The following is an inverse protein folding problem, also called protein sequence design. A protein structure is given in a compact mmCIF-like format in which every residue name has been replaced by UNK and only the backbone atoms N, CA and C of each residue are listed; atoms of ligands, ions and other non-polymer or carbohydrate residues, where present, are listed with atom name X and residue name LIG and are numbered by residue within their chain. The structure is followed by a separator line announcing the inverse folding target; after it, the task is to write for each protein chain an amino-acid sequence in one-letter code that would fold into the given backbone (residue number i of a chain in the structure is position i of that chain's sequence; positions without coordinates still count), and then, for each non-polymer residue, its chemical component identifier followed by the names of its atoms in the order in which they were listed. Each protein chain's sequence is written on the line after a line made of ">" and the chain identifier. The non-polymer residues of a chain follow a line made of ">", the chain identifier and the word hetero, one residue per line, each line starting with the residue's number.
data_IF_621926011042
#
_entry.id   IF_621926011042
#
_cell.length_a   1.000
_cell.length_b   1.000
_cell.length_c   1.000
_cell.angle_alpha   90.00
_cell.angle_beta   90.00
_cell.angle_gamma   90.00
#
_symmetry.space_group_name_H-M   'P 1'
#
loop_
_entity.id
_entity.type
_entity.pdbx_description
1 polymer ?
#
# COMPACT_ATOMS: atom_id res chain seq x y z
N UNK A 1 29.52 4.13 -23.43
CA UNK A 1 29.27 4.69 -22.10
C UNK A 1 29.30 3.46 -20.74
N UNK A 2 29.56 4.05 -19.88
CA UNK A 2 30.03 3.09 -18.71
C UNK A 2 28.81 3.09 -17.65
N UNK A 3 28.37 2.19 -17.34
CA UNK A 3 27.24 2.24 -16.24
C UNK A 3 27.73 2.33 -14.94
N UNK A 4 27.10 3.11 -14.20
CA UNK A 4 27.88 4.07 -13.11
C UNK A 4 27.16 2.99 -11.88
N UNK A 5 26.64 1.66 -11.74
CA UNK A 5 26.42 0.97 -10.93
C UNK A 5 27.61 -0.42 -10.94
N UNK A 6 27.54 -0.85 -12.47
CA UNK A 6 27.89 -1.84 -12.67
C UNK A 6 29.30 -2.00 -13.85
N UNK A 7 29.73 -0.57 -13.76
CA UNK A 7 30.98 -0.64 -14.84
C UNK A 7 30.86 -0.90 -15.95
N UNK A 8 29.87 -2.11 -16.28
CA UNK A 8 29.51 -2.03 -17.72
C UNK A 8 29.69 -1.40 -18.96
N UNK A 9 30.22 -1.58 -19.52
CA UNK A 9 30.07 -1.05 -21.17
C UNK A 9 29.13 -1.25 -21.67
N UNK A 10 27.91 0.07 -21.97
CA UNK A 10 26.98 -0.57 -22.69
C UNK A 10 26.70 0.78 -23.91
N UNK A 11 25.71 0.50 -24.99
CA UNK A 11 25.32 1.62 -26.29
C UNK A 11 24.01 2.18 -25.09
N UNK A 12 24.04 3.37 -25.24
CA UNK A 12 22.66 4.56 -25.04
C UNK A 12 21.62 4.19 -25.94
N UNK A 13 20.48 3.90 -26.00
CA UNK A 13 19.85 3.92 -27.24
C UNK A 13 19.07 5.12 -27.35
N UNK A 14 19.85 5.51 -28.61
CA UNK A 14 19.87 6.65 -29.27
C UNK A 14 18.74 8.37 -29.10
N UNK A 15 17.52 7.25 -28.21
CA UNK A 15 16.34 8.02 -28.20
C UNK A 15 16.03 8.79 -26.97
N UNK A 16 16.38 9.99 -26.67
CA UNK A 16 16.43 10.67 -25.39
C UNK A 16 17.42 11.65 -24.93
N UNK A 17 17.19 11.49 -23.13
CA UNK A 17 18.18 11.82 -22.93
C UNK A 17 19.60 10.84 -22.46
N UNK A 18 20.46 11.48 -22.45
CA UNK A 18 22.24 10.63 -22.21
C UNK A 18 21.44 9.60 -21.08
N UNK A 19 21.14 8.07 -21.73
CA UNK A 19 21.56 7.16 -20.40
C UNK A 19 22.47 7.28 -19.33
N UNK A 20 22.47 7.16 -18.26
CA UNK A 20 23.29 7.01 -17.32
C UNK A 20 23.83 5.28 -16.95
N UNK A 21 22.59 4.69 -16.91
CA UNK A 21 23.34 3.13 -16.36
C UNK A 21 22.66 1.62 -17.87
N UNK A 22 23.68 0.71 -17.79
CA UNK A 22 22.75 0.10 -18.72
C UNK A 22 21.45 -0.44 -19.07
N UNK A 23 20.71 -0.50 -17.68
CA UNK A 23 19.44 -1.21 -17.43
C UNK A 23 18.60 -0.17 -16.27
N UNK A 24 17.48 -0.70 -16.47
CA UNK A 24 16.40 -0.24 -15.52
C UNK A 24 16.53 -0.53 -13.45
N UNK A 25 17.08 -2.10 -13.95
CA UNK A 25 17.71 -2.96 -12.37
C UNK A 25 19.40 -2.10 -12.22
N UNK A 26 19.60 -1.33 -12.70
CA UNK A 26 21.41 -0.90 -12.05
C UNK A 26 20.67 0.60 -12.06
N UNK A 27 19.54 1.31 -12.66
CA UNK A 27 19.07 2.22 -12.34
C UNK A 27 18.22 2.14 -10.57
N UNK A 28 17.59 1.30 -10.23
CA UNK A 28 16.79 1.28 -9.36
C UNK A 28 17.85 0.40 -8.00
N UNK A 29 18.89 0.32 -8.15
CA UNK A 29 20.06 -0.21 -7.21
C UNK A 29 20.88 1.07 -6.67
N UNK A 30 20.97 2.04 -7.84
CA UNK A 30 22.06 3.20 -7.42
C UNK A 30 20.73 4.21 -6.92
N UNK A 31 19.10 4.17 -6.84
CA UNK A 31 17.97 4.74 -5.92
C UNK A 31 18.47 4.12 -4.87
N UNK A 32 18.27 3.00 -4.74
CA UNK A 32 18.18 2.45 -3.81
C UNK A 32 19.83 2.68 -2.58
N UNK A 33 21.01 2.34 -2.87
CA UNK A 33 21.70 3.03 -2.21
C UNK A 33 22.36 4.23 -2.04
N UNK A 34 21.50 5.65 -2.84
CA UNK A 34 21.78 6.83 -2.64
C UNK A 34 20.68 7.04 -1.15
N UNK A 35 19.65 6.27 -1.20
CA UNK A 35 18.54 6.37 -0.53
C UNK A 35 18.80 5.99 1.25
N UNK A 36 19.58 4.61 0.99
CA UNK A 36 20.53 4.35 2.14
C UNK A 36 21.53 5.08 2.96
N UNK A 37 22.68 5.68 1.97
CA UNK A 37 23.75 6.52 1.94
C UNK A 37 23.16 8.10 2.53
N UNK A 38 21.65 8.62 2.28
CA UNK A 38 21.40 9.70 2.68
C UNK A 38 20.46 9.56 4.38
N UNK A 39 20.35 8.13 5.16
CA UNK A 39 19.43 7.89 5.58
C UNK A 39 20.66 8.40 6.93
N UNK A 40 22.33 7.54 6.38
CA UNK A 40 23.67 7.20 7.13
C UNK A 40 24.41 8.71 7.44
N UNK A 41 23.96 10.11 6.55
CA UNK A 41 24.61 11.30 6.43
C UNK A 41 24.16 12.37 7.13
N UNK A 42 22.96 12.22 7.59
CA UNK A 42 21.95 12.98 8.24
C UNK A 42 22.72 13.44 10.05
N UNK A 43 22.56 13.63 10.66
CA UNK A 43 22.43 13.18 12.26
C UNK A 43 21.38 13.75 12.37
N UNK A 44 20.36 13.46 13.43
CA UNK A 44 19.07 14.10 13.96
C UNK A 44 19.32 15.43 14.45
N UNK A 45 18.93 16.20 14.32
CA UNK A 45 19.02 18.00 15.17
C UNK A 45 18.41 17.59 16.52
N UNK A 46 18.76 18.14 17.16
CA UNK A 46 18.47 18.33 19.00
C UNK A 46 16.95 19.04 19.00
N UNK A 47 16.16 17.80 19.47
CA UNK A 47 15.20 18.64 20.78
C UNK A 47 15.50 17.89 21.75
N UNK A 48 15.01 18.20 23.27
CA UNK A 48 14.36 17.75 24.12
C UNK A 48 15.59 16.70 25.08
N UNK A 49 15.75 16.75 26.30
CA UNK A 49 16.36 16.33 27.36
C UNK A 49 15.15 15.09 27.83
N UNK A 50 15.43 13.89 27.23
CA UNK A 50 14.96 12.70 27.81
C UNK A 50 15.66 11.54 28.29
N UNK A 51 15.80 11.55 29.43
CA UNK A 51 16.88 11.15 29.92
C UNK A 51 16.50 9.50 29.68
N UNK A 52 17.62 8.51 29.60
CA UNK A 52 17.57 7.33 28.97
C UNK A 52 17.16 6.39 30.04
N UNK A 53 16.01 5.84 30.67
CA UNK A 53 15.54 5.35 31.66
C UNK A 53 15.58 3.70 30.86
N UNK A 54 16.58 2.54 31.43
CA UNK A 54 16.76 1.33 30.66
C UNK A 54 15.76 0.52 31.01
N UNK A 55 15.04 -0.29 29.86
CA UNK A 55 14.36 -1.35 29.95
C UNK A 55 13.27 -1.49 31.08
N UNK A 56 12.15 -0.71 30.85
CA UNK A 56 10.84 -1.26 31.36
C UNK A 56 10.27 -2.55 30.52
N UNK A 57 10.58 -3.70 31.06
CA UNK A 57 9.95 -4.57 31.07
C UNK A 57 8.56 -4.39 30.27
N UNK A 58 8.24 -5.70 29.17
CA UNK A 58 7.25 -5.91 28.20
C UNK A 58 5.79 -5.72 28.83
N UNK A 59 5.20 -3.98 29.40
CA UNK A 59 3.83 -4.08 29.86
C UNK A 59 2.91 -3.36 28.64
N UNK A 60 2.77 -4.37 27.25
CA UNK A 60 2.06 -3.64 26.60
C UNK A 60 0.63 -3.00 27.24
N UNK A 61 1.12 -1.34 26.57
CA UNK A 61 -0.25 -0.46 27.20
C UNK A 61 -1.49 -0.72 26.63
N UNK A 62 -2.73 -0.17 27.57
CA UNK A 62 -3.95 -0.48 26.81
C UNK A 62 -3.47 -0.15 25.36
N UNK A 63 -2.93 1.31 25.35
CA UNK A 63 -2.80 2.35 23.84
C UNK A 63 -1.73 1.27 23.08
N UNK A 64 -0.88 0.39 23.47
CA UNK A 64 0.03 -0.55 22.67
C UNK A 64 -1.24 -1.77 21.72
N UNK A 65 -1.88 -2.02 23.09
CA UNK A 65 -3.16 -3.66 22.83
C UNK A 65 -3.83 -2.80 21.93
N UNK A 66 -4.79 -1.43 21.82
CA UNK A 66 -5.55 -1.23 20.91
C UNK A 66 -4.50 -0.22 19.32
N UNK A 67 -3.22 -0.24 19.50
CA UNK A 67 -2.61 0.41 18.32
C UNK A 67 -2.40 -1.47 17.54
N UNK A 68 -2.20 -2.59 18.14
CA UNK A 68 -2.24 -3.45 17.36
C UNK A 68 -3.27 -4.50 17.04
N UNK A 69 -4.42 -3.86 17.78
CA UNK A 69 -5.79 -4.10 17.22
C UNK A 69 -6.09 -3.33 16.00
N UNK A 70 -5.87 -1.90 15.99
CA UNK A 70 -5.75 -0.85 14.65
C UNK A 70 -4.73 -1.47 13.94
N UNK A 71 -3.43 -2.14 14.04
CA UNK A 71 -2.95 -1.73 12.73
C UNK A 71 -2.68 -3.34 11.98
N UNK A 72 -4.20 -3.47 11.78
CA UNK A 72 -4.44 -4.64 11.25
C UNK A 72 -4.42 -3.85 9.57
N UNK A 73 -4.52 -4.36 8.40
CA UNK A 73 -4.22 -3.98 6.82
C UNK A 73 -5.77 -2.97 6.73
N UNK A 74 -5.60 -2.03 6.32
CA UNK A 74 -6.22 -0.83 6.54
C UNK A 74 -7.48 -1.00 5.46
N UNK A 75 -8.84 -1.35 6.13
CA UNK A 75 -9.78 -1.87 5.70
C UNK A 75 -10.11 -0.73 4.20
N UNK A 76 -10.61 -1.81 3.51
CA UNK A 76 -10.59 -0.69 1.64
C UNK A 76 -11.60 -0.06 2.38
N UNK A 77 -12.25 0.56 2.35
CA UNK A 77 -13.35 1.52 2.79
C UNK A 77 -12.76 2.93 3.22
N UNK A 78 -11.48 2.44 4.24
CA UNK A 78 -11.46 3.19 5.00
C UNK A 78 -10.06 3.59 4.41
N UNK A 79 -9.54 3.29 3.81
CA UNK A 79 -8.58 3.76 2.27
C UNK A 79 -9.09 4.81 1.27
N UNK A 80 -10.45 4.41 1.58
CA UNK A 80 -11.31 5.17 0.01
C UNK A 80 -11.56 6.36 0.39
N UNK A 81 -12.42 6.81 2.39
CA UNK A 81 -12.42 7.32 2.90
C UNK A 81 -11.16 8.38 2.79
N UNK A 82 -10.26 7.84 3.12
CA UNK A 82 -9.22 8.60 3.24
C UNK A 82 -8.80 9.68 2.13
N UNK A 83 -8.45 8.53 0.60
CA UNK A 83 -8.60 9.30 -0.62
C UNK A 83 -9.59 10.65 -0.83
N UNK A 84 -10.82 9.79 -0.86
CA UNK A 84 -12.20 11.11 -0.80
C UNK A 84 -11.54 12.27 0.15
N UNK A 85 -11.36 12.55 1.39
CA UNK A 85 -10.98 13.57 1.66
C UNK A 85 -9.56 14.84 1.81
N UNK A 86 -8.85 13.81 0.83
CA UNK A 86 -7.48 14.24 0.05
C UNK A 86 -7.79 15.34 -0.93
N UNK A 87 -8.78 14.67 -1.88
CA UNK A 87 -9.73 14.82 -3.03
C UNK A 87 -10.23 16.10 -2.86
N UNK A 88 -11.27 16.12 -1.87
CA UNK A 88 -11.89 17.40 -1.56
C UNK A 88 -10.85 18.52 -0.93
N UNK A 89 -10.39 18.34 -0.04
CA UNK A 89 -9.08 19.32 0.20
C UNK A 89 -8.65 19.68 -1.26
N UNK A 90 -8.33 18.92 -1.90
CA UNK A 90 -7.66 19.58 -3.01
C UNK A 90 -8.33 20.25 -4.10
N UNK A 91 -10.00 19.38 -3.86
CA UNK A 91 -10.87 20.15 -5.06
C UNK A 91 -10.95 21.90 -4.58
N UNK A 92 -10.90 22.07 -3.23
CA UNK A 92 -11.27 23.78 -2.30
C UNK A 92 -10.22 24.10 -2.39
N UNK A 93 -8.85 23.35 -2.07
CA UNK A 93 -7.35 24.43 -2.28
C UNK A 93 -7.24 25.58 -3.59
N UNK A 94 -6.71 26.90 -3.39
CA UNK A 94 -6.85 27.90 -3.55
C UNK A 94 -5.30 27.82 -4.74
N UNK A 95 -5.11 26.71 -4.94
CA UNK A 95 -3.56 26.47 -5.30
C UNK A 95 -3.62 25.79 -6.66
N UNK A 96 -5.44 25.12 -6.85
CA UNK A 96 -5.66 23.64 -7.36
C UNK A 96 -5.72 24.71 -8.94
N UNK A 97 -5.16 24.09 -9.98
CA UNK A 97 -5.15 24.71 -11.61
C UNK A 97 -6.43 24.42 -11.83
N UNK A 98 -7.45 25.27 -12.44
CA UNK A 98 -8.70 25.19 -13.48
C UNK A 98 -8.83 23.89 -13.94
N UNK A 99 -7.88 23.19 -15.10
CA UNK A 99 -8.37 22.23 -15.64
C UNK A 99 -8.00 20.76 -14.76
N UNK A 100 -8.10 20.91 -13.77
CA UNK A 100 -7.63 19.90 -12.88
C UNK A 100 -9.07 19.80 -11.98
N UNK A 101 -9.87 20.45 -11.87
CA UNK A 101 -10.98 20.21 -11.26
C UNK A 101 -11.94 19.15 -11.42
N UNK A 102 -12.13 19.37 -12.93
CA UNK A 102 -12.89 18.16 -13.61
C UNK A 102 -12.77 17.14 -13.01
N UNK A 103 -11.16 16.80 -13.30
CA UNK A 103 -10.57 15.37 -12.72
C UNK A 103 -10.90 15.15 -11.65
N UNK A 104 -10.71 15.88 -10.48
CA UNK A 104 -10.71 15.77 -9.41
C UNK A 104 -12.34 15.77 -8.81
N UNK A 105 -13.63 16.15 -9.40
CA UNK A 105 -14.64 16.05 -9.28
C UNK A 105 -15.23 14.81 -9.99
N UNK A 106 -14.92 14.36 -10.61
CA UNK A 106 -15.31 12.61 -11.54
C UNK A 106 -14.83 11.94 -10.33
N UNK A 107 -13.63 12.14 -10.01
CA UNK A 107 -13.07 10.87 -9.57
C UNK A 107 -13.78 10.88 -7.36
N UNK A 108 -14.25 12.52 -7.06
CA UNK A 108 -14.59 12.12 -6.28
C UNK A 108 -16.15 11.70 -6.47
N UNK A 109 -16.98 11.48 -7.19
CA UNK A 109 -18.08 11.20 -7.44
C UNK A 109 -18.41 9.60 -7.57
N UNK A 110 -16.97 9.03 -8.39
CA UNK A 110 -16.56 7.57 -8.13
C UNK A 110 -16.44 7.04 -6.96
N UNK A 111 -15.17 7.61 -5.98
CA UNK A 111 -15.28 7.28 -5.02
C UNK A 111 -16.31 7.75 -3.80
N UNK A 112 -17.51 8.47 -3.94
CA UNK A 112 -18.41 8.71 -3.06
C UNK A 112 -19.72 7.15 -3.52
N UNK A 113 -19.71 6.87 -4.90
CA UNK A 113 -20.47 5.45 -5.33
C UNK A 113 -19.77 4.26 -4.90
N UNK A 114 -18.29 4.33 -4.72
CA UNK A 114 -17.75 2.92 -4.03
C UNK A 114 -17.85 2.58 -2.95
N UNK A 115 -17.87 3.97 -2.10
CA UNK A 115 -17.61 3.96 -0.51
C UNK A 115 -19.68 3.74 -0.24
N UNK A 116 -20.41 3.90 -1.17
CA UNK A 116 -21.98 3.86 -1.01
C UNK A 116 -22.06 2.47 -0.66
N UNK A 117 -21.29 1.54 -2.22
CA UNK A 117 -22.11 0.77 -2.18
C UNK A 117 -21.24 -0.19 -1.53
N UNK A 118 -20.51 0.13 -0.52
CA UNK A 118 -19.37 -1.32 0.42
C UNK A 118 -20.35 -0.88 1.39
N UNK A 119 -20.71 -0.11 1.82
CA UNK A 119 -21.15 0.49 3.02
C UNK A 119 -22.64 0.11 2.87
N UNK A 120 -23.16 0.13 1.60
CA UNK A 120 -24.90 -0.02 1.37
C UNK A 120 -24.81 -1.81 1.85
N UNK A 121 -23.85 -2.53 1.13
CA UNK A 121 -24.09 -4.03 1.09
C UNK A 121 -23.03 -4.62 1.83
N UNK A 122 -23.52 -5.31 3.73
CA UNK A 122 -22.94 -5.38 4.13
C UNK A 122 -22.95 -7.07 4.01
N UNK A 123 -23.28 -7.81 2.91
CA UNK A 123 -23.38 -9.11 2.68
C UNK A 123 -22.34 -9.94 1.70
N UNK A 124 -21.29 -9.32 1.39
CA UNK A 124 -20.45 -9.85 0.20
C UNK A 124 -19.64 -9.68 1.09
N UNK A 125 -18.81 -9.79 2.34
CA UNK A 125 -17.83 -10.34 2.81
C UNK A 125 -17.96 -11.93 3.35
N UNK A 126 -18.99 -12.83 2.95
CA UNK A 126 -19.43 -13.84 3.32
C UNK A 126 -19.66 -14.58 2.36
N UNK A 127 -18.92 -14.81 1.19
CA UNK A 127 -19.35 -16.18 0.41
C UNK A 127 -18.65 -17.70 1.14
N UNK A 128 -19.30 -18.13 2.33
CA UNK A 128 -19.34 -19.02 2.38
C UNK A 128 -19.64 -19.83 0.75
N UNK A 129 -18.58 -20.41 0.66
CA UNK A 129 -18.72 -21.31 -0.60
C UNK A 129 -19.48 -22.96 0.20
N UNK A 130 -20.44 -22.95 0.20
CA UNK A 130 -21.20 -24.35 0.86
C UNK A 130 -20.62 -25.58 -0.15
N UNK A 131 -19.70 -26.09 -0.25
CA UNK A 131 -19.80 -27.65 -0.51
C UNK A 131 -20.77 -28.23 -0.37
N UNK A 132 -21.42 -28.67 -1.63
CA UNK A 132 -22.64 -29.38 -1.87
C UNK A 132 -22.01 -31.06 -1.13
N UNK A 133 -22.53 -31.38 -0.22
CA UNK A 133 -22.90 -32.64 0.74
C UNK A 133 -23.24 -33.86 -0.19
N UNK A 134 -21.98 -34.58 -0.74
CA UNK A 134 -22.33 -35.62 -1.47
C UNK A 134 -22.78 -36.43 -0.92
N UNK A 135 -23.93 -36.99 -0.50
CA UNK A 135 -24.81 -38.00 0.12
C UNK A 135 -23.93 -39.34 -0.59
N UNK A 136 -23.37 -39.71 -0.56
CA UNK A 136 -22.85 -41.33 -1.48
C UNK A 136 -23.74 -42.27 -0.82
N UNK A 137 -24.96 -41.98 -0.53
CA UNK A 137 -25.81 -43.14 -0.12
C UNK A 137 -26.00 -44.26 -0.95
N UNK A 138 -25.01 -44.71 -1.52
CA UNK A 138 -25.33 -45.67 -2.40
C UNK A 138 -25.27 -47.13 -1.98
N UNK A 139 -26.49 -47.54 -1.78
CA UNK A 139 -26.68 -48.91 -1.47
C UNK A 139 -26.04 -50.07 -1.66
N UNK A 140 -25.52 -50.40 -0.14
CA UNK A 140 -24.73 -52.27 -0.44
C UNK A 140 -26.14 -53.05 -1.06
N UNK A 141 -25.75 -53.68 -2.21
CA UNK A 141 -26.47 -54.82 -2.47
C UNK A 141 -25.47 -56.11 -1.88
N UNK A 142 -25.75 -57.04 -0.78
CA UNK A 142 -25.10 -58.13 -1.31
C UNK A 142 -25.99 -59.33 -1.83
N UNK A 143 -25.10 -59.95 -2.74
CA UNK A 143 -25.17 -61.55 -2.99
C UNK A 143 -26.49 -62.02 -3.72
N UNK A 144 -26.39 -62.47 -4.88
CA UNK A 144 -26.69 -63.67 -5.42
C UNK A 144 -26.11 -64.80 -6.09
N UNK A 145 -25.19 -65.93 -5.09
CA UNK A 145 -25.15 -67.14 -6.05
C UNK A 145 -26.20 -67.61 -6.75
#
# INVERSE_FOLDING_TARGET
>A
MICEECGQPFAPSGRGKKAKYCSAKCKQRAYRRAKRMSRVTTPPAPAGDVEHEPEAMDTLTAADFEAMMNDGPEDYVSVLKRTQARLKEAMFSAGTPPGSLTGISKQLLALTREIERLEGNPAQGMTTQEDPEDDDDGEFRPEAI
#
